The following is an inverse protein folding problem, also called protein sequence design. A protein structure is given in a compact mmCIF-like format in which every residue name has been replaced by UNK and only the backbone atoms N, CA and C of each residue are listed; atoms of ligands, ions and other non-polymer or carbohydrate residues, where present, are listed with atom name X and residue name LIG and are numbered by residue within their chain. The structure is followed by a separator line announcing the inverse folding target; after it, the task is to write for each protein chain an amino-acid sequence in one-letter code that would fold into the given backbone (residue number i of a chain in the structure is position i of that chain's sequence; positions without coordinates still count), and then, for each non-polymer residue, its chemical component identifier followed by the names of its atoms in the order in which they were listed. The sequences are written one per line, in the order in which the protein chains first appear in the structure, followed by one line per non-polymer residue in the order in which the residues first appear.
data_IF_839466977440
#
_entry.id   IF_839466977440
#
_cell.length_a   1.000
_cell.length_b   1.000
_cell.length_c   1.000
_cell.angle_alpha   90.00
_cell.angle_beta   90.00
_cell.angle_gamma   90.00
#
_symmetry.space_group_name_H-M   'P 1'
#
loop_
_entity.id
_entity.type
_entity.pdbx_description
1 polymer ?
#
# COMPACT_ATOMS: atom_id res chain seq x y z
N UNK A 1 15.00 -18.18 2.40
CA UNK A 1 13.80 -18.40 1.61
C UNK A 1 12.32 -18.80 2.01
N UNK A 2 12.36 -19.95 2.40
CA UNK A 2 11.01 -20.25 3.17
C UNK A 2 10.03 -19.63 3.70
N UNK A 3 10.90 -18.95 4.70
CA UNK A 3 10.71 -18.39 5.62
C UNK A 3 10.21 -16.72 5.60
N UNK A 4 10.94 -16.22 4.34
CA UNK A 4 10.70 -14.97 3.67
C UNK A 4 9.12 -15.21 3.40
N UNK A 5 8.89 -16.39 2.13
CA UNK A 5 7.67 -16.37 1.49
C UNK A 5 6.08 -16.81 2.84
N UNK A 6 6.90 -16.94 3.59
CA UNK A 6 5.60 -16.94 4.53
C UNK A 6 5.22 -15.59 4.75
N UNK A 7 6.66 -14.52 5.29
CA UNK A 7 6.32 -13.69 6.21
C UNK A 7 5.40 -12.98 4.88
N UNK A 8 5.24 -12.91 4.30
CA UNK A 8 5.15 -12.13 2.75
C UNK A 8 3.79 -12.11 2.53
N UNK A 9 3.62 -13.91 2.34
CA UNK A 9 2.20 -13.89 2.48
C UNK A 9 1.13 -13.61 3.48
N UNK A 10 1.92 -13.67 4.46
CA UNK A 10 0.86 -13.22 6.11
C UNK A 10 1.11 -11.53 5.80
N UNK A 11 1.85 -10.56 5.43
CA UNK A 11 1.75 -9.28 4.87
C UNK A 11 0.40 -8.78 4.10
N UNK A 12 0.69 -9.84 3.05
CA UNK A 12 -0.39 -9.41 2.27
C UNK A 12 -2.07 -9.73 2.67
N UNK A 13 -2.20 -10.80 3.48
CA UNK A 13 -3.21 -11.00 4.15
C UNK A 13 -3.73 -10.17 5.16
N UNK A 14 -2.95 -9.77 5.70
CA UNK A 14 -3.20 -8.62 7.16
C UNK A 14 -4.01 -7.35 6.65
N UNK A 15 -2.62 -7.22 4.94
CA UNK A 15 -3.05 -5.62 4.28
C UNK A 15 -4.70 -6.06 3.26
N UNK A 16 -5.07 -7.20 3.00
CA UNK A 16 -6.44 -7.61 2.91
C UNK A 16 -7.43 -7.54 3.81
N UNK A 17 -6.93 -7.86 4.81
CA UNK A 17 -7.98 -7.87 5.87
C UNK A 17 -8.67 -6.63 6.59
N UNK A 18 -7.17 -5.38 6.36
CA UNK A 18 -7.45 -4.10 7.22
C UNK A 18 -8.45 -3.41 5.83
N UNK A 19 -7.97 -3.63 4.56
CA UNK A 19 -8.65 -2.89 3.28
C UNK A 19 -9.94 -3.59 3.96
N UNK A 20 -10.56 -4.63 3.69
CA UNK A 20 -11.90 -5.01 4.04
C UNK A 20 -12.34 -4.20 4.63
N UNK A 21 -11.96 -4.32 6.09
CA UNK A 21 -12.34 -4.25 7.36
C UNK A 21 -12.44 -2.82 7.51
N UNK A 22 -11.60 -1.77 6.48
CA UNK A 22 -12.20 -0.02 6.54
C UNK A 22 -13.35 -0.13 5.25
N UNK A 23 -13.24 -0.68 4.35
CA UNK A 23 -14.35 -0.94 3.67
C UNK A 23 -15.65 -0.74 4.44
N UNK A 24 -16.20 -2.12 5.48
CA UNK A 24 -16.93 -1.93 5.72
C UNK A 24 -17.34 -1.30 6.96
N UNK A 25 -16.54 -0.85 6.96
CA UNK A 25 -16.36 0.23 8.82
C UNK A 25 -16.59 1.87 7.97
N UNK A 26 -16.17 1.84 7.01
CA UNK A 26 -16.09 2.97 6.52
C UNK A 26 -17.83 2.90 5.26
N UNK A 27 -18.44 2.06 5.25
CA UNK A 27 -19.41 1.77 4.09
C UNK A 27 -19.34 2.09 2.59
N UNK A 28 -17.96 2.19 2.58
CA UNK A 28 -17.54 2.58 1.04
C UNK A 28 -17.77 1.84 -0.10
N UNK A 29 -18.31 2.06 -0.79
CA UNK A 29 -18.88 1.59 -2.30
C UNK A 29 -17.26 0.91 -3.19
N UNK A 30 -17.53 -0.25 -3.90
CA UNK A 30 -16.33 -0.82 -4.23
C UNK A 30 -16.10 0.18 -4.93
N UNK A 31 -16.53 0.90 -5.93
CA UNK A 31 -15.88 2.08 -7.21
C UNK A 31 -15.05 3.09 -6.52
N UNK A 32 -15.15 3.97 -4.93
CA UNK A 32 -14.35 4.53 -4.36
C UNK A 32 -13.42 4.16 -3.47
N UNK A 33 -13.53 2.52 -3.00
CA UNK A 33 -12.21 2.06 -2.32
C UNK A 33 -11.56 1.39 -3.48
N UNK A 34 -11.63 1.09 -4.34
CA UNK A 34 -10.71 1.08 -5.92
C UNK A 34 -10.05 2.57 -6.02
N UNK A 35 -10.75 3.29 -6.11
CA UNK A 35 -10.32 4.70 -6.39
C UNK A 35 -8.65 5.07 -5.22
N UNK A 36 -9.54 4.82 -4.17
CA UNK A 36 -8.28 5.58 -3.11
C UNK A 36 -7.18 4.16 -3.35
N UNK A 37 -7.21 3.10 -3.60
CA UNK A 37 -5.98 1.97 -3.54
C UNK A 37 -5.10 2.23 -4.31
N UNK A 38 -6.20 3.14 -5.98
CA UNK A 38 -5.26 4.05 -6.87
C UNK A 38 -4.38 4.54 -6.76
N UNK A 39 -5.03 5.75 -5.90
CA UNK A 39 -4.04 6.55 -5.99
C UNK A 39 -2.95 6.56 -4.80
N UNK A 40 -3.25 5.78 -3.79
CA UNK A 40 -2.02 5.07 -3.10
C UNK A 40 -1.29 4.09 -3.85
N UNK A 41 -1.37 3.21 -5.07
CA UNK A 41 -0.73 2.62 -5.88
C UNK A 41 0.32 3.98 -6.55
N UNK A 42 -0.22 4.35 -7.31
CA UNK A 42 0.26 5.76 -7.82
C UNK A 42 1.66 6.52 -6.74
N UNK A 43 1.34 6.43 -5.99
CA UNK A 43 2.14 7.18 -4.96
C UNK A 43 3.44 6.64 -4.72
N UNK A 44 3.15 5.07 -4.45
CA UNK A 44 4.20 3.86 -4.21
C UNK A 44 5.25 4.13 -5.19
N UNK A 45 4.46 3.96 -6.29
CA UNK A 45 5.06 3.39 -7.93
C UNK A 45 6.42 4.92 -8.47
N UNK A 46 5.68 6.30 -8.01
CA UNK A 46 6.34 7.45 -8.18
C UNK A 46 7.99 7.46 -7.20
N UNK A 47 7.73 7.09 -5.81
CA UNK A 47 8.78 7.30 -5.03
C UNK A 47 9.51 6.00 -5.68
N UNK A 48 8.76 4.64 -5.52
CA UNK A 48 10.02 3.82 -6.01
C UNK A 48 10.73 4.02 -7.81
N UNK A 49 9.71 4.48 -8.14
CA UNK A 49 10.46 5.09 -9.59
C UNK A 49 11.61 6.76 -9.57
N UNK A 50 11.44 6.88 -8.16
CA UNK A 50 12.87 8.26 -8.35
C UNK A 50 13.83 7.50 -7.41
N UNK A 51 13.72 6.22 -7.17
CA UNK A 51 14.97 5.31 -6.09
C UNK A 51 16.10 5.37 -6.54
N UNK A 52 17.48 6.04 -6.44
CA UNK A 52 18.18 6.18 -6.96
C UNK A 52 19.53 4.65 -6.16
N UNK A 53 19.29 4.84 -4.93
CA UNK A 53 20.00 3.84 -3.94
C UNK A 53 19.50 3.43 -3.07
N UNK A 54 19.80 1.80 -2.57
CA UNK A 54 19.45 0.66 -1.69
C UNK A 54 18.75 1.51 -0.61
N UNK A 55 19.13 2.17 0.35
CA UNK A 55 19.12 3.17 1.08
C UNK A 55 17.50 3.60 0.93
N UNK A 56 17.50 4.33 -0.26
CA UNK A 56 15.76 5.05 -0.38
C UNK A 56 14.57 3.91 -0.54
N UNK A 57 14.84 3.08 -0.60
CA UNK A 57 13.51 2.31 -0.34
C UNK A 57 13.41 1.73 0.78
N UNK A 58 14.13 2.43 2.02
CA UNK A 58 13.71 2.15 3.45
C UNK A 58 13.31 3.57 4.28
N UNK A 59 13.59 4.51 2.93
CA UNK A 59 12.84 6.17 3.14
C UNK A 59 11.34 5.99 3.53
N UNK A 60 11.06 6.70 4.53
CA UNK A 60 9.47 7.26 4.67
C UNK A 60 8.92 7.35 3.23
N UNK A 61 7.87 7.22 3.62
CA UNK A 61 6.82 7.37 2.55
C UNK A 61 6.29 9.15 2.86
N UNK A 62 6.10 9.55 1.84
CA UNK A 62 6.07 11.53 1.72
C UNK A 62 4.75 11.50 1.23
N UNK A 63 3.76 11.84 1.82
CA UNK A 63 2.40 11.92 1.51
C UNK A 63 2.17 13.44 0.59
N UNK A 64 1.92 13.70 -0.16
CA UNK A 64 1.53 14.67 -0.39
C UNK A 64 0.61 16.18 0.01
N UNK A 65 1.00 17.18 0.14
CA UNK A 65 -0.08 18.09 1.05
C UNK A 65 -1.23 18.51 0.88
N UNK A 66 -1.45 18.00 -1.24
CA UNK A 66 -2.60 18.17 -1.90
C UNK A 66 -3.72 17.09 -1.67
N UNK A 67 -3.10 16.25 -1.32
CA UNK A 67 -3.87 15.21 -1.29
C UNK A 67 -5.44 15.14 -0.20
#
# INVERSE_FOLDING_TARGET
DKLLSVLDQDRMDILETLVRVTMIETEMILLDGISALRMWEHLARVQLANIISPGQLFSPFEIPEDW
#
